data_IF_617926601523
#
_entry.id   IF_617926601523
#
_cell.length_a   1.000
_cell.length_b   1.000
_cell.length_c   1.000
_cell.angle_alpha   90.00
_cell.angle_beta   90.00
_cell.angle_gamma   90.00
#
_symmetry.space_group_name_H-M   'P 1'
#
loop_
_entity.id
_entity.type
_entity.pdbx_description
1 polymer ?
#
# COMPACT_ATOMS: atom_id res chain seq x y z
N UNK A 1 46.34 11.22 26.65
CA UNK A 1 45.74 10.47 25.93
C UNK A 1 44.62 10.66 24.90
N UNK A 2 45.22 10.89 23.88
CA UNK A 2 43.92 10.83 22.72
C UNK A 2 42.84 9.53 22.55
N UNK A 3 41.63 9.87 23.04
CA UNK A 3 40.54 9.05 22.81
C UNK A 3 40.58 8.73 21.50
N UNK A 4 40.75 7.55 20.77
CA UNK A 4 40.71 7.47 19.67
C UNK A 4 39.28 7.30 19.90
N UNK A 5 37.90 7.92 19.28
CA UNK A 5 36.68 8.14 18.82
C UNK A 5 36.90 6.54 17.74
N UNK A 6 36.93 5.14 18.10
CA UNK A 6 36.21 4.37 16.70
C UNK A 6 35.24 4.86 16.27
N UNK A 7 34.89 5.90 15.45
CA UNK A 7 33.96 6.05 14.55
C UNK A 7 33.95 5.01 13.78
N UNK A 8 32.89 3.86 14.40
CA UNK A 8 32.74 2.43 13.62
C UNK A 8 31.58 3.05 12.15
N UNK A 9 33.00 3.26 11.35
CA UNK A 9 32.32 3.16 9.66
C UNK A 9 31.01 2.39 9.54
N UNK A 10 30.10 2.33 9.70
CA UNK A 10 28.98 1.86 9.40
C UNK A 10 29.07 1.50 8.15
N UNK A 11 29.16 0.42 7.19
CA UNK A 11 29.44 0.56 5.61
C UNK A 11 28.46 1.11 4.85
N UNK A 12 28.95 1.79 4.37
CA UNK A 12 28.11 3.16 3.25
C UNK A 12 26.88 1.68 2.57
N UNK A 13 27.11 0.67 2.15
CA UNK A 13 26.50 -0.61 1.86
C UNK A 13 25.59 -0.52 2.51
N UNK A 14 25.58 -0.81 3.90
CA UNK A 14 24.27 -1.17 5.16
C UNK A 14 23.47 -0.15 4.88
N UNK A 15 24.12 0.83 4.81
CA UNK A 15 22.93 2.36 4.97
C UNK A 15 21.86 3.00 3.84
N UNK A 16 22.67 2.11 2.39
CA UNK A 16 22.09 2.35 1.34
C UNK A 16 21.29 0.79 1.07
N UNK A 17 21.45 -0.36 1.91
CA UNK A 17 20.61 -1.58 1.44
C UNK A 17 19.74 -1.21 2.56
N UNK A 18 19.37 -0.28 3.61
CA UNK A 18 18.42 -0.16 4.68
C UNK A 18 17.78 0.96 3.85
N UNK A 19 18.02 1.81 3.04
CA UNK A 19 17.66 2.99 1.98
C UNK A 19 16.37 2.30 1.18
N UNK A 20 17.09 1.46 0.61
CA UNK A 20 16.27 0.56 -0.31
C UNK A 20 15.52 -0.67 -0.07
N UNK A 21 15.71 -1.07 1.03
CA UNK A 21 14.39 -1.52 2.11
C UNK A 21 13.85 -0.81 2.84
N UNK A 22 13.78 0.11 3.09
CA UNK A 22 12.67 1.36 3.91
C UNK A 22 12.03 1.76 2.33
N UNK A 23 12.62 2.05 1.58
CA UNK A 23 11.62 2.49 0.43
C UNK A 23 10.83 1.78 -0.12
N UNK A 24 11.38 0.36 -0.24
CA UNK A 24 10.09 -0.88 -0.85
C UNK A 24 9.17 -1.18 0.50
N UNK A 25 9.45 -1.18 1.53
CA UNK A 25 8.47 -0.83 2.50
C UNK A 25 7.29 0.41 2.46
N UNK A 26 7.80 1.54 2.28
CA UNK A 26 7.18 2.55 1.59
C UNK A 26 5.95 2.67 0.47
N UNK A 27 6.47 1.91 -0.47
CA UNK A 27 6.08 1.61 -1.54
C UNK A 27 4.55 0.33 -1.18
N UNK A 28 4.85 -0.26 -0.49
CA UNK A 28 3.73 -1.57 0.28
C UNK A 28 2.56 -0.42 1.07
N UNK A 29 3.28 0.40 2.12
CA UNK A 29 2.47 0.67 2.89
C UNK A 29 1.50 1.82 2.30
N UNK A 30 1.69 2.03 0.97
CA UNK A 30 1.01 3.21 0.03
C UNK A 30 -0.02 2.08 -0.66
N UNK A 31 0.11 1.14 -1.19
CA UNK A 31 -0.82 0.19 -1.69
C UNK A 31 -1.25 -0.33 -0.85
N UNK A 32 -1.18 -0.45 0.27
CA UNK A 32 -2.47 -0.82 1.55
C UNK A 32 -3.31 -0.09 1.47
N UNK A 33 -2.43 1.36 1.93
CA UNK A 33 -3.16 2.41 2.32
C UNK A 33 -4.50 2.81 1.34
N UNK A 34 -4.04 2.54 -0.48
CA UNK A 34 -4.59 3.12 -1.56
C UNK A 34 -6.12 2.23 -1.54
N UNK A 35 -5.79 0.68 -0.95
CA UNK A 35 -6.34 -0.23 -0.64
C UNK A 35 -7.72 -0.44 0.32
N UNK A 36 -7.20 0.30 1.73
CA UNK A 36 -8.26 0.46 2.27
C UNK A 36 -8.85 1.87 2.31
N UNK A 37 -8.76 2.46 1.75
CA UNK A 37 -9.22 3.57 1.19
C UNK A 37 -10.62 3.25 0.06
N UNK A 38 -9.82 2.40 -1.22
CA UNK A 38 -11.12 1.97 -1.70
C UNK A 38 -12.17 1.08 -0.96
N UNK A 39 -11.62 0.39 -0.12
CA UNK A 39 -12.64 -0.47 0.33
C UNK A 39 -13.81 0.63 1.67
N UNK A 40 -13.03 1.52 2.18
CA UNK A 40 -13.99 2.40 2.89
C UNK A 40 -15.01 3.11 1.77
N UNK A 41 -14.74 3.42 0.69
CA UNK A 41 -15.28 4.42 -0.15
C UNK A 41 -16.86 3.43 -0.68
N UNK A 42 -16.00 2.07 -0.65
CA UNK A 42 -17.05 1.42 -1.33
C UNK A 42 -18.01 1.01 -0.37
N UNK A 43 -17.57 0.61 0.68
CA UNK A 43 -18.23 0.89 1.61
C UNK A 43 -19.36 1.80 2.19
N UNK A 44 -18.62 3.25 2.24
CA UNK A 44 -19.62 4.75 2.15
C UNK A 44 -20.91 4.33 1.16
N UNK A 45 -20.12 3.89 -0.21
CA UNK A 45 -21.60 4.09 -1.29
C UNK A 45 -22.37 2.81 -1.23
N UNK A 46 -21.74 1.64 -0.36
CA UNK A 46 -23.42 0.61 -0.18
C UNK A 46 -24.34 0.95 1.00
N UNK A 47 -23.95 1.73 2.00
CA UNK A 47 -24.67 2.43 3.03
C UNK A 47 -25.74 3.67 2.10
N UNK A 48 -24.70 4.70 1.71
CA UNK A 48 -25.39 6.08 0.84
C UNK A 48 -26.65 4.67 -0.27
N UNK A 49 -26.29 4.11 -1.01
CA UNK A 49 -26.92 2.86 -1.58
C UNK A 49 -28.15 2.54 -1.03
N UNK A 50 -27.98 2.02 0.26
CA UNK A 50 -29.09 1.03 1.13
C UNK A 50 -29.70 1.95 1.83
N UNK A 51 -29.22 3.83 1.60
CA UNK A 51 -30.76 4.43 2.50
C UNK A 51 -30.99 5.32 1.02
N UNK A 52 -30.79 5.17 -0.08
CA UNK A 52 -31.26 5.74 -0.73
C UNK A 52 -32.06 4.88 -2.18
N UNK A 53 -32.25 4.13 -1.52
CA UNK A 53 -33.21 2.48 -2.68
C UNK A 53 -32.64 2.92 -3.91
N UNK A 54 -31.62 3.30 -4.88
CA UNK A 54 -30.66 3.76 -5.79
C UNK A 54 -29.83 2.57 -6.04
N UNK A 55 -29.62 2.13 -7.22
CA UNK A 55 -29.02 0.79 -7.67
C UNK A 55 -27.87 1.39 -8.84
N UNK A 56 -27.65 2.35 -8.72
CA UNK A 56 -26.54 2.86 -9.39
C UNK A 56 -24.90 2.74 -8.68
N UNK A 57 -24.79 3.05 -7.78
CA UNK A 57 -23.63 3.18 -7.41
C UNK A 57 -23.47 1.55 -7.04
N UNK A 58 -24.08 0.25 -6.46
CA UNK A 58 -23.73 -0.65 -7.16
C UNK A 58 -22.74 -1.14 -7.81
N UNK A 59 -23.66 -0.81 -9.52
CA UNK A 59 -22.77 -0.61 -10.68
C UNK A 59 -21.41 0.15 -10.90
N UNK A 60 -21.16 1.07 -10.19
CA UNK A 60 -19.84 1.75 -10.42
C UNK A 60 -19.21 1.16 -9.58
N UNK A 61 -19.72 0.70 -7.99
CA UNK A 61 -18.23 -0.27 -7.68
C UNK A 61 -18.06 -1.70 -8.08
N UNK A 62 -18.67 -2.04 -9.05
CA UNK A 62 -18.79 -3.65 -9.83
C UNK A 62 -17.41 -2.80 -11.44
N UNK A 63 -18.10 -1.76 -11.83
CA UNK A 63 -17.09 -1.19 -12.96
C UNK A 63 -15.89 -0.64 -12.32
N UNK A 64 -15.66 0.04 -11.36
CA UNK A 64 -14.13 0.60 -11.38
C UNK A 64 -13.63 0.07 -9.79
N UNK A 65 -14.18 -0.18 -9.00
CA UNK A 65 -13.54 -0.55 -7.37
C UNK A 65 -13.28 -2.39 -7.62
N UNK A 66 -13.76 -2.91 -8.21
CA UNK A 66 -13.47 -4.28 -8.63
C UNK A 66 -12.23 -4.44 -9.62
N UNK A 67 -11.91 -3.59 -10.70
CA UNK A 67 -10.59 -3.96 -11.25
C UNK A 67 -9.73 -3.32 -10.78
N UNK A 68 -9.88 -2.62 -9.89
CA UNK A 68 -8.95 -1.82 -9.44
C UNK A 68 -8.01 -2.48 -8.00
N UNK A 69 -9.12 -2.92 -7.33
CA UNK A 69 -8.77 -3.95 -6.43
C UNK A 69 -7.92 -4.91 -6.90
N UNK A 70 -8.45 -6.24 -8.13
CA UNK A 70 -7.47 -7.03 -8.94
C UNK A 70 -6.22 -6.87 -8.91
N UNK A 71 -6.18 -4.95 -9.26
CA UNK A 71 -5.16 -4.80 -9.89
C UNK A 71 -4.11 -4.47 -8.82
N UNK A 72 -4.69 -4.03 -7.95
CA UNK A 72 -3.78 -3.80 -6.73
C UNK A 72 -3.47 -5.00 -6.08
N UNK A 73 -4.40 -6.24 -6.04
CA UNK A 73 -3.93 -7.71 -5.22
C UNK A 73 -2.47 -8.03 -5.94
N UNK A 74 -2.56 -8.09 -7.09
CA UNK A 74 -1.70 -8.31 -8.43
C UNK A 74 -0.43 -7.49 -8.70
N UNK A 75 -0.74 -6.81 -8.14
CA UNK A 75 0.78 -5.29 -7.83
C UNK A 75 1.32 -6.11 -6.97
N UNK A 76 0.00 -6.66 -5.49
CA UNK A 76 1.19 -6.31 -4.52
C UNK A 76 1.86 -7.67 -4.37
N UNK A 77 1.01 -9.08 -5.04
CA UNK A 77 1.49 -10.20 -5.17
C UNK A 77 2.49 -10.04 -5.99
N UNK A 78 2.97 -9.63 -7.23
CA UNK A 78 4.23 -9.38 -7.82
C UNK A 78 5.04 -8.77 -7.08
N UNK A 79 4.63 -8.00 -6.65
CA UNK A 79 5.82 -7.24 -5.65
C UNK A 79 6.29 -7.69 -4.37
N UNK A 80 5.74 -8.84 -3.47
CA UNK A 80 5.79 -9.52 -2.64
C UNK A 80 5.95 -11.07 -3.29
N UNK A 81 7.59 -11.59 -3.88
CA UNK A 81 7.67 -12.94 -3.70
C UNK A 81 7.61 -13.51 -2.54
N UNK A 82 6.67 -15.14 -3.36
CA UNK A 82 6.15 -16.42 -2.18
C UNK A 82 4.85 -16.52 -1.88
N UNK A 83 4.12 -15.60 -2.41
CA UNK A 83 2.36 -15.84 -2.16
C UNK A 83 1.77 -16.29 -2.73
#
# INVERSE_FOLDING_TARGET
MESRMEEKKRPEWLKWTIRVILAYALVLAVILAITIIAILITFTFIIIDSFSDTSSLGAISEEYFVPVSEFMWRLFTWLVPGL
#
